data_IF_794322553232
#
_entry.id   IF_794322553232
#
_cell.length_a   1.000
_cell.length_b   1.000
_cell.length_c   1.000
_cell.angle_alpha   90.00
_cell.angle_beta   90.00
_cell.angle_gamma   90.00
#
_symmetry.space_group_name_H-M   'P 1'
#
loop_
_entity.id
_entity.type
_entity.pdbx_description
1 polymer ?
#
# COMPACT_ATOMS: atom_id res chain seq x y z
N UNK A 1 4.77 -20.99 1.94
CA UNK A 1 5.23 -19.40 1.57
C UNK A 1 6.10 -19.51 0.72
N UNK A 2 7.45 -19.03 1.54
CA UNK A 2 8.63 -18.54 0.84
C UNK A 2 9.33 -19.06 -0.13
N UNK A 3 8.75 -20.84 -0.24
CA UNK A 3 9.30 -21.08 -1.18
C UNK A 3 8.46 -20.94 -2.89
N UNK A 4 7.42 -20.65 -2.82
CA UNK A 4 6.69 -20.52 -3.91
C UNK A 4 7.15 -18.98 -4.21
N UNK A 5 7.22 -17.85 -3.25
CA UNK A 5 7.48 -16.77 -3.41
C UNK A 5 8.81 -16.96 -4.24
N UNK A 6 9.63 -17.81 -4.15
CA UNK A 6 11.47 -17.57 -4.23
C UNK A 6 11.58 -17.89 -5.94
N UNK A 7 10.68 -18.78 -6.24
CA UNK A 7 10.43 -19.70 -7.26
C UNK A 7 9.72 -19.12 -8.45
N UNK A 8 9.95 -18.10 -9.20
CA UNK A 8 9.32 -17.69 -10.37
C UNK A 8 9.18 -18.48 -11.84
N UNK A 9 10.31 -19.18 -11.88
CA UNK A 9 10.34 -20.05 -12.85
C UNK A 9 8.80 -21.10 -13.15
N UNK A 10 8.32 -21.84 -11.61
CA UNK A 10 7.53 -22.73 -10.96
C UNK A 10 6.69 -21.86 -11.15
N UNK A 11 6.14 -20.96 -10.22
CA UNK A 11 5.42 -19.87 -9.83
C UNK A 11 5.27 -18.05 -10.40
N UNK A 12 4.67 -18.28 -11.91
CA UNK A 12 5.36 -16.94 -12.72
C UNK A 12 3.95 -16.24 -12.06
N UNK A 13 4.21 -14.79 -11.81
CA UNK A 13 3.00 -14.08 -12.22
C UNK A 13 2.53 -13.37 -13.26
N UNK A 14 2.16 -14.70 -14.11
CA UNK A 14 1.80 -14.40 -15.33
C UNK A 14 -0.03 -14.95 -15.30
N UNK A 15 -1.13 -13.93 -15.73
CA UNK A 15 -2.27 -14.87 -15.52
C UNK A 15 -2.77 -15.02 -17.05
N UNK A 16 -1.80 -14.87 -18.20
CA UNK A 16 -2.63 -14.86 -19.11
C UNK A 16 -2.68 -16.21 -20.09
N UNK A 17 -2.82 -17.49 -18.79
CA UNK A 17 -3.13 -18.50 -19.75
C UNK A 17 -4.51 -18.59 -18.63
N UNK A 18 -4.64 -18.05 -16.95
CA UNK A 18 -5.81 -18.40 -16.18
C UNK A 18 -6.88 -17.30 -16.78
N UNK A 19 -6.37 -16.46 -17.60
CA UNK A 19 -7.70 -15.46 -18.36
C UNK A 19 -8.73 -16.29 -19.11
N UNK A 20 -7.94 -17.21 -20.11
CA UNK A 20 -8.99 -17.51 -21.21
C UNK A 20 -9.41 -18.90 -20.29
N UNK A 21 -9.44 -19.29 -19.02
CA UNK A 21 -10.18 -20.35 -18.33
C UNK A 21 -11.60 -19.63 -17.38
N UNK A 22 -11.64 -18.22 -17.56
CA UNK A 22 -12.48 -17.57 -16.86
C UNK A 22 -13.54 -16.85 -17.27
N UNK A 23 -14.84 -16.24 -16.89
CA UNK A 23 -15.59 -15.82 -18.06
C UNK A 23 -15.32 -13.77 -17.83
N UNK A 24 -15.28 -12.90 -18.43
CA UNK A 24 -15.26 -11.84 -18.33
C UNK A 24 -16.13 -11.01 -17.23
N UNK A 25 -17.20 -12.14 -16.68
CA UNK A 25 -17.78 -11.24 -15.75
C UNK A 25 -16.81 -11.98 -14.53
N UNK A 26 -16.08 -11.95 -14.24
CA UNK A 26 -15.17 -13.28 -13.01
C UNK A 26 -14.70 -11.39 -12.25
N UNK A 27 -15.43 -11.02 -11.00
CA UNK A 27 -15.40 -10.57 -10.60
C UNK A 27 -14.25 -9.42 -9.80
N UNK A 28 -13.11 -10.79 -9.92
CA UNK A 28 -11.61 -10.45 -9.05
C UNK A 28 -10.70 -10.03 -10.53
N UNK A 29 -11.50 -10.70 -11.88
CA UNK A 29 -10.71 -10.32 -13.42
C UNK A 29 -9.74 -8.93 -12.87
N UNK A 30 -10.68 -8.14 -12.63
CA UNK A 30 -9.97 -6.63 -13.38
C UNK A 30 -9.12 -6.58 -12.27
N UNK A 31 -8.77 -7.12 -11.01
CA UNK A 31 -7.58 -7.11 -9.75
C UNK A 31 -6.57 -8.37 -10.17
N UNK A 32 -6.85 -9.46 -11.22
CA UNK A 32 -5.76 -9.67 -11.42
C UNK A 32 -5.16 -10.54 -13.01
N UNK A 33 -5.84 -9.76 -13.88
CA UNK A 33 -5.81 -10.05 -15.24
C UNK A 33 -4.40 -9.28 -15.47
N UNK A 34 -3.80 -9.85 -16.73
CA UNK A 34 -2.38 -9.21 -17.23
C UNK A 34 -2.71 -7.87 -17.49
N UNK A 35 -1.83 -7.11 -17.38
CA UNK A 35 -1.20 -5.62 -17.39
C UNK A 35 0.47 -5.73 -17.94
N UNK A 36 0.89 -4.69 -18.76
CA UNK A 36 1.95 -4.80 -19.50
C UNK A 36 3.12 -4.25 -17.78
N UNK A 37 3.04 -5.02 -16.98
CA UNK A 37 3.30 -4.08 -15.57
C UNK A 37 4.15 -5.27 -14.89
N UNK A 38 5.47 -4.82 -13.91
CA UNK A 38 6.49 -5.51 -12.93
C UNK A 38 5.28 -6.28 -12.05
N UNK A 39 4.34 -6.05 -11.62
CA UNK A 39 3.11 -6.71 -10.85
C UNK A 39 2.19 -8.31 -11.66
N UNK A 40 2.37 -7.67 -12.74
CA UNK A 40 1.57 -8.59 -13.91
C UNK A 40 2.29 -9.56 -14.51
N UNK A 41 3.64 -9.29 -14.64
CA UNK A 41 4.63 -10.18 -15.48
C UNK A 41 5.32 -11.28 -14.62
N UNK A 42 6.23 -12.28 -15.55
CA UNK A 42 7.21 -13.41 -14.95
C UNK A 42 8.44 -13.02 -16.02
N UNK A 43 9.46 -13.53 -15.39
CA UNK A 43 10.38 -14.07 -16.47
C UNK A 43 11.33 -12.85 -16.92
N UNK A 44 12.06 -12.32 -18.00
CA UNK A 44 12.47 -11.43 -18.42
C UNK A 44 11.26 -10.33 -18.67
N UNK A 45 10.35 -10.37 -18.86
CA UNK A 45 9.50 -9.43 -19.33
C UNK A 45 9.09 -8.23 -17.60
N UNK A 46 9.17 -8.85 -16.87
CA UNK A 46 9.27 -8.45 -15.13
C UNK A 46 10.13 -7.91 -14.95
N UNK A 47 11.54 -8.62 -15.25
CA UNK A 47 12.99 -8.11 -14.90
C UNK A 47 13.25 -6.45 -15.51
N UNK A 48 12.40 -6.58 -16.50
CA UNK A 48 12.62 -5.11 -17.77
C UNK A 48 11.90 -4.26 -16.86
N UNK A 49 10.46 -4.44 -16.27
CA UNK A 49 9.35 -3.23 -15.92
C UNK A 49 10.35 -2.98 -14.27
N UNK A 50 10.54 -4.06 -13.59
CA UNK A 50 11.36 -4.40 -12.63
C UNK A 50 12.65 -3.15 -12.36
N UNK A 51 13.30 -3.18 -13.15
CA UNK A 51 14.17 -2.61 -13.23
C UNK A 51 14.37 -1.20 -13.25
N UNK A 52 12.92 -0.97 -14.04
CA UNK A 52 12.99 0.65 -14.63
C UNK A 52 12.18 0.92 -13.05
N UNK A 53 11.35 0.47 -12.47
CA UNK A 53 10.40 0.83 -11.15
C UNK A 53 11.35 1.06 -10.16
N UNK A 54 12.79 -0.21 -9.72
CA UNK A 54 13.39 0.05 -8.88
C UNK A 54 14.51 1.42 -9.12
N UNK A 55 15.11 1.35 -10.38
CA UNK A 55 15.94 2.57 -10.35
C UNK A 55 15.26 3.82 -10.27
N UNK A 56 13.89 4.09 -10.72
CA UNK A 56 13.37 6.01 -10.49
C UNK A 56 12.85 5.82 -9.10
N UNK A 57 12.85 4.66 -8.11
CA UNK A 57 12.29 4.61 -6.76
C UNK A 57 13.50 4.97 -5.69
N UNK A 58 14.55 4.27 -5.98
CA UNK A 58 15.79 4.09 -4.87
C UNK A 58 16.36 5.72 -5.35
N UNK A 59 15.98 7.15 -6.43
CA UNK A 59 16.97 8.19 -6.37
C UNK A 59 15.50 9.01 -5.87
N UNK A 60 14.38 8.51 -5.08
CA UNK A 60 13.76 9.54 -4.08
C UNK A 60 14.61 9.82 -3.23
N UNK A 61 15.01 11.64 -2.55
CA UNK A 61 15.65 11.71 -1.37
C UNK A 61 14.49 11.75 -0.11
N UNK A 62 14.88 11.01 0.18
CA UNK A 62 14.39 10.24 1.43
C UNK A 62 14.46 11.62 2.96
N UNK A 63 15.17 12.51 2.16
CA UNK A 63 15.35 13.57 3.52
C UNK A 63 14.09 14.59 3.17
N UNK A 64 13.63 14.77 1.69
CA UNK A 64 12.82 16.07 0.87
C UNK A 64 11.36 15.41 1.23
N UNK A 65 11.61 13.79 1.37
CA UNK A 65 10.66 12.80 1.34
C UNK A 65 9.96 13.21 2.71
N UNK A 66 10.71 12.76 3.46
CA UNK A 66 10.61 12.99 5.27
C UNK A 66 9.56 14.34 5.26
N UNK A 67 10.04 15.42 5.21
CA UNK A 67 9.42 16.92 5.03
C UNK A 67 8.25 17.34 4.11
N UNK A 68 8.07 16.58 3.49
CA UNK A 68 6.75 16.44 2.24
C UNK A 68 5.79 15.55 3.17
N UNK A 69 5.75 14.73 4.09
CA UNK A 69 4.95 14.02 4.66
C UNK A 69 4.66 15.40 6.18
N UNK A 70 6.04 15.32 6.42
CA UNK A 70 5.19 16.17 7.81
C UNK A 70 4.46 17.32 6.64
N UNK A 71 4.48 18.36 6.05
CA UNK A 71 4.22 19.32 5.31
C UNK A 71 2.29 18.78 5.01
N UNK A 72 2.33 17.80 4.68
CA UNK A 72 1.16 16.78 4.21
C UNK A 72 0.16 16.72 5.83
N UNK A 73 0.81 15.98 6.65
CA UNK A 73 0.24 15.89 8.14
C UNK A 73 -0.19 17.01 8.37
N UNK A 74 0.25 18.05 8.77
CA UNK A 74 0.46 19.62 9.22
C UNK A 74 -1.65 20.00 8.30
N UNK A 75 -1.47 19.95 7.18
CA UNK A 75 -2.39 20.34 6.31
C UNK A 75 -3.58 19.43 6.76
N UNK A 76 -3.26 18.00 7.13
CA UNK A 76 -4.56 17.79 7.33
C UNK A 76 -5.34 17.28 8.84
N UNK A 77 -4.21 17.65 9.38
CA UNK A 77 -4.31 18.17 10.47
C UNK A 77 -5.21 19.48 11.38
N UNK A 78 -4.56 20.44 10.68
CA UNK A 78 -5.20 21.64 10.37
C UNK A 78 -6.68 21.57 9.91
N UNK A 79 -7.18 20.71 8.92
CA UNK A 79 -8.54 20.28 8.49
C UNK A 79 -9.43 19.83 9.79
N UNK A 80 -9.37 19.08 10.51
CA UNK A 80 -9.79 18.60 11.92
C UNK A 80 -9.62 19.19 12.99
N UNK A 81 -8.44 19.82 13.43
CA UNK A 81 -7.88 19.44 14.82
C UNK A 81 -8.87 20.72 15.52
N UNK A 82 -9.83 21.34 14.62
CA UNK A 82 -10.84 22.26 15.77
C UNK A 82 -12.39 21.85 15.99
N UNK A 83 -12.59 20.41 15.37
CA UNK A 83 -13.54 19.80 15.90
C UNK A 83 -13.57 18.80 16.55
N UNK A 84 -12.55 18.68 17.52
CA UNK A 84 -11.99 17.69 18.76
C UNK A 84 -12.45 16.13 17.72
N UNK A 85 -12.52 16.02 16.73
CA UNK A 85 -13.11 14.50 16.50
C UNK A 85 -12.64 14.52 15.26
N UNK A 86 -12.42 13.37 14.59
CA UNK A 86 -12.14 13.19 13.19
C UNK A 86 -12.06 11.34 12.61
N UNK A 87 -12.43 11.33 11.59
CA UNK A 87 -12.43 9.70 11.13
C UNK A 87 -11.12 9.83 10.48
N UNK A 88 -9.76 9.33 11.10
CA UNK A 88 -8.56 9.18 10.40
C UNK A 88 -8.00 8.71 9.44
N UNK A 89 -9.33 7.72 9.16
CA UNK A 89 -9.19 7.03 7.94
C UNK A 89 -9.43 8.04 6.76
N UNK A 90 -10.06 8.65 6.81
CA UNK A 90 -10.12 9.46 5.40
C UNK A 90 -9.79 10.97 5.25
N UNK A 91 -9.65 11.06 6.56
CA UNK A 91 -9.32 12.84 7.39
C UNK A 91 -7.58 12.85 7.02
N UNK A 92 -6.90 12.05 7.27
CA UNK A 92 -5.77 11.60 7.82
C UNK A 92 -4.78 10.70 6.88
N UNK A 93 -5.12 9.09 7.08
CA UNK A 93 -4.43 8.73 6.28
C UNK A 93 -4.65 8.40 4.66
N UNK A 94 -5.02 8.16 4.68
CA UNK A 94 -5.47 8.60 3.10
C UNK A 94 -5.36 9.98 2.55
N UNK A 95 -5.29 11.21 2.67
CA UNK A 95 -4.90 12.28 2.49
C UNK A 95 -3.30 12.13 1.83
N UNK A 96 -2.46 11.41 3.52
CA UNK A 96 -1.22 11.49 3.31
C UNK A 96 -0.72 10.66 2.40
N UNK A 97 -1.28 9.19 2.25
CA UNK A 97 -0.99 8.34 1.43
C UNK A 97 -1.33 9.25 -0.28
N UNK A 98 -2.58 9.46 -0.20
CA UNK A 98 -2.40 9.74 -1.52
C UNK A 98 -1.69 11.02 -2.12
N UNK A 99 -1.48 12.15 -1.06
CA UNK A 99 -0.50 13.37 -1.74
C UNK A 99 0.71 13.13 -1.76
N UNK A 100 1.07 12.46 -1.00
CA UNK A 100 2.70 12.06 -0.91
C UNK A 100 3.44 11.47 -1.96
N UNK A 101 2.33 9.97 -2.30
CA UNK A 101 2.53 9.43 -3.72
C UNK A 101 2.28 10.22 -4.91
N UNK A 102 1.48 11.24 -5.14
CA UNK A 102 1.08 12.10 -5.88
C UNK A 102 2.26 13.54 -6.72
N UNK A 103 3.24 13.59 -5.19
CA UNK A 103 4.08 14.36 -5.19
C UNK A 103 5.29 13.58 -6.05
N UNK A 104 5.66 12.60 -5.54
CA UNK A 104 6.81 11.94 -5.59
C UNK A 104 6.80 11.43 -7.37
N UNK A 105 5.50 11.28 -8.01
CA UNK A 105 4.82 10.74 -9.12
C UNK A 105 5.02 12.06 -10.26
N UNK A 106 5.41 13.46 -9.21
CA UNK A 106 5.08 14.37 -10.13
C UNK A 106 3.94 15.02 -10.42
N UNK A 107 3.11 14.53 -9.99
CA UNK A 107 1.51 14.62 -10.51
C UNK A 107 0.78 15.94 -10.17
N UNK A 108 0.90 16.82 -10.85
CA UNK A 108 0.09 18.40 -10.98
C UNK A 108 -1.10 18.14 -10.00
N UNK A 109 -1.67 18.61 -9.09
CA UNK A 109 -2.96 18.87 -8.37
C UNK A 109 -4.32 18.58 -9.27
N UNK A 110 -4.53 19.46 -10.35
CA UNK A 110 -5.76 18.94 -11.27
C UNK A 110 -5.75 17.73 -11.94
N UNK A 111 -4.40 16.93 -12.27
CA UNK A 111 -4.32 15.82 -12.44
C UNK A 111 -4.28 15.26 -11.79
N UNK A 112 -4.14 14.99 -10.17
CA UNK A 112 -4.50 14.23 -9.58
C UNK A 112 -5.62 13.96 -8.84
N UNK A 113 -6.19 15.49 -8.78
CA UNK A 113 -7.98 15.10 -8.02
C UNK A 113 -8.81 14.26 -9.49
N UNK A 114 -8.41 14.45 -10.95
CA UNK A 114 -9.00 13.34 -11.75
C UNK A 114 -8.74 12.17 -11.55
N UNK A 115 -7.25 11.63 -11.15
CA UNK A 115 -7.04 10.40 -10.99
C UNK A 115 -8.22 9.94 -9.70
N UNK A 116 -7.79 11.02 -8.58
CA UNK A 116 -8.84 10.78 -7.17
C UNK A 116 -10.04 10.08 -7.94
N UNK A 117 -10.98 11.08 -8.82
CA UNK A 117 -12.49 11.18 -9.08
C UNK A 117 -12.36 9.76 -9.67
N UNK A 118 -11.65 9.17 -10.36
CA UNK A 118 -11.52 8.14 -11.45
C UNK A 118 -11.64 6.79 -10.54
N UNK A 119 -10.81 6.52 -9.38
CA UNK A 119 -10.35 5.78 -8.36
C UNK A 119 -11.75 5.48 -7.88
N UNK A 120 -12.39 6.97 -6.98
CA UNK A 120 -13.69 6.69 -6.19
C UNK A 120 -14.72 5.89 -7.10
N UNK A 121 -14.94 6.67 -8.65
CA UNK A 121 -15.66 6.22 -9.31
C UNK A 121 -16.21 4.50 -9.57
N UNK A 122 -14.80 4.03 -9.60
CA UNK A 122 -14.34 2.17 -9.99
C UNK A 122 -14.45 1.78 -8.64
N UNK A 123 -14.22 2.46 -7.31
CA UNK A 123 -14.51 1.61 -6.35
C UNK A 123 -16.29 1.83 -5.67
N UNK A 124 -16.99 2.80 -5.95
CA UNK A 124 -18.51 2.98 -5.95
C UNK A 124 -19.03 1.93 -6.97
N UNK A 125 -18.75 1.16 -7.89
CA UNK A 125 -18.97 0.18 -9.09
C UNK A 125 -20.10 0.89 -9.01
N UNK A 126 -20.83 1.98 -9.67
CA UNK A 126 -21.50 2.44 -10.00
C UNK A 126 -21.87 2.83 -10.92
N UNK A 127 -20.04 3.28 -11.72
CA UNK A 127 -19.67 4.16 -12.92
C UNK A 127 -18.66 3.81 -13.06
N UNK A 128 -18.04 2.35 -12.88
CA UNK A 128 -16.39 2.01 -13.01
C UNK A 128 -16.18 2.48 -14.65
N UNK A 129 -16.47 2.30 -15.29
CA UNK A 129 -16.66 2.33 -17.10
C UNK A 129 -16.23 3.46 -16.84
N UNK A 130 -16.89 4.36 -16.50
CA UNK A 130 -16.79 6.19 -16.66
C UNK A 130 -15.15 5.89 -15.67
N UNK A 131 -15.32 6.08 -14.32
CA UNK A 131 -13.61 6.06 -13.87
C UNK A 131 -12.46 5.47 -14.38
N UNK A 132 -12.87 4.26 -15.28
CA UNK A 132 -11.56 3.66 -16.17
C UNK A 132 -11.17 4.91 -17.30
N UNK A 133 -12.05 5.04 -17.47
CA UNK A 133 -11.92 6.27 -18.47
C UNK A 133 -11.07 7.56 -18.10
N UNK A 134 -11.47 8.37 -16.99
CA UNK A 134 -11.17 9.64 -16.05
C UNK A 134 -9.67 9.19 -15.73
N UNK A 135 -9.31 8.04 -15.16
CA UNK A 135 -8.02 7.49 -14.84
C UNK A 135 -7.07 7.76 -15.71
N UNK A 136 -7.86 6.70 -17.22
CA UNK A 136 -6.69 6.70 -18.13
C UNK A 136 -6.24 7.82 -18.65
N UNK A 137 -7.21 8.62 -19.15
CA UNK A 137 -6.64 9.78 -19.58
C UNK A 137 -5.83 10.73 -19.09
N UNK A 138 -6.17 10.85 -17.17
CA UNK A 138 -4.97 11.78 -16.14
C UNK A 138 -3.97 10.81 -16.43
N UNK A 139 -3.87 9.66 -16.35
CA UNK A 139 -2.12 8.98 -16.02
C UNK A 139 -1.64 9.16 -17.93
N UNK A 140 -2.44 9.13 -18.86
CA UNK A 140 -2.06 9.74 -19.99
C UNK A 140 -1.22 10.89 -20.22
N UNK A 141 -1.77 11.82 -19.67
CA UNK A 141 -2.00 13.53 -19.48
C UNK A 141 -0.72 13.82 -18.62
N UNK A 142 -0.31 13.20 -17.35
CA UNK A 142 0.77 13.01 -16.81
C UNK A 142 2.34 12.52 -17.13
N UNK A 143 1.91 11.48 -18.06
CA UNK A 143 2.86 10.74 -19.12
C UNK A 143 3.16 11.71 -19.57
N UNK A 144 2.57 12.02 -20.52
CA UNK A 144 2.74 13.11 -21.65
C UNK A 144 3.33 14.56 -21.10
N UNK A 145 2.92 15.20 -19.97
CA UNK A 145 3.36 16.17 -19.22
C UNK A 145 4.80 15.99 -18.93
N UNK A 146 5.28 15.21 -18.11
CA UNK A 146 6.47 14.13 -17.86
C UNK A 146 7.30 14.10 -18.87
N UNK A 147 7.27 13.62 -20.13
CA UNK A 147 8.02 13.33 -21.10
C UNK A 147 8.47 14.99 -21.73
N UNK A 148 7.61 15.85 -21.23
CA UNK A 148 7.64 17.08 -22.55
C UNK A 148 8.09 18.34 -21.37
N UNK A 149 8.44 17.84 -19.94
CA UNK A 149 8.42 19.14 -18.85
C UNK A 149 9.04 17.63 -17.37
N UNK A 150 10.32 17.35 -17.62
CA UNK A 150 10.58 16.60 -17.08
C UNK A 150 10.94 17.33 -15.57
N UNK A 151 10.43 16.26 -14.34
CA UNK A 151 11.17 17.01 -13.08
C UNK A 151 12.02 15.85 -12.41
N UNK A 152 12.34 16.53 -10.98
CA UNK A 152 12.69 15.34 -10.53
C UNK A 152 11.60 14.48 -9.70
N UNK A 153 11.10 13.18 -10.49
CA UNK A 153 10.06 12.51 -9.94
C UNK A 153 10.12 11.24 -10.71
N UNK A 154 9.76 10.57 -10.04
CA UNK A 154 9.79 8.92 -10.79
C UNK A 154 8.95 8.86 -12.26
N UNK A 155 7.95 9.79 -12.05
CA UNK A 155 7.53 9.67 -13.60
C UNK A 155 8.57 9.95 -14.62
N UNK A 156 9.19 11.24 -14.42
CA UNK A 156 9.79 11.75 -15.33
C UNK A 156 11.39 10.47 -15.43
N UNK A 157 11.68 10.08 -14.22
CA UNK A 157 12.19 9.11 -14.40
C UNK A 157 12.42 7.60 -14.96
N UNK A 158 11.20 7.39 -15.28
CA UNK A 158 10.81 6.07 -15.68
C UNK A 158 10.78 6.88 -16.97
N UNK A 159 10.03 7.85 -17.71
CA UNK A 159 9.70 8.19 -19.05
C UNK A 159 11.45 8.53 -19.87
N UNK A 160 12.29 8.18 -18.91
CA UNK A 160 14.08 8.57 -19.23
C UNK A 160 14.83 7.22 -19.33
N UNK A 161 14.44 6.39 -18.79
CA UNK A 161 14.59 5.34 -18.74
C UNK A 161 15.48 4.24 -19.97
N UNK A 162 16.28 4.34 -19.82
CA UNK A 162 17.16 3.35 -20.98
C UNK A 162 16.05 2.01 -21.63
N UNK A 163 15.02 1.74 -20.87
CA UNK A 163 14.86 0.41 -21.21
C UNK A 163 13.72 0.75 -22.02
N UNK A 164 13.40 1.83 -22.57
CA UNK A 164 12.27 2.63 -23.56
C UNK A 164 10.86 2.12 -22.78
N UNK A 165 10.24 2.19 -22.05
CA UNK A 165 8.64 1.45 -21.90
C UNK A 165 8.28 2.75 -22.85
N UNK A 166 7.27 2.16 -23.91
CA UNK A 166 6.08 2.73 -24.46
C UNK A 166 5.04 3.48 -23.16
N UNK A 167 4.13 4.42 -24.21
CA UNK A 167 2.99 4.84 -23.36
C UNK A 167 1.66 4.17 -22.61
N UNK A 168 1.76 3.01 -23.10
CA UNK A 168 0.83 1.74 -22.52
C UNK A 168 1.64 1.45 -21.55
N UNK A 169 2.60 0.94 -21.44
CA UNK A 169 3.61 0.15 -20.61
C UNK A 169 3.23 1.81 -18.98
N UNK A 170 4.23 2.95 -19.64
CA UNK A 170 4.11 3.36 -18.73
C UNK A 170 2.73 4.15 -18.04
N UNK A 171 1.55 4.11 -18.48
CA UNK A 171 0.36 4.27 -18.23
C UNK A 171 0.19 2.92 -16.95
N UNK A 172 0.38 1.47 -17.24
CA UNK A 172 0.26 0.38 -17.11
C UNK A 172 1.28 0.59 -15.28
N UNK A 173 2.37 1.06 -15.39
CA UNK A 173 3.46 1.47 -14.57
C UNK A 173 2.54 2.06 -13.47
N UNK A 174 2.49 3.35 -13.66
CA UNK A 174 2.05 3.92 -12.89
C UNK A 174 0.33 3.62 -12.19
N UNK A 175 -0.24 3.38 -13.24
CA UNK A 175 -1.68 2.75 -12.41
C UNK A 175 -1.20 1.47 -11.22
N UNK A 176 -0.44 1.22 -11.17
CA UNK A 176 0.24 0.10 -10.26
C UNK A 176 0.66 0.95 -9.12
N UNK A 177 1.29 1.91 -9.09
CA UNK A 177 2.54 2.56 -8.51
C UNK A 177 1.15 2.57 -7.35
N UNK A 178 0.22 3.81 -8.32
CA UNK A 178 -0.74 4.54 -7.37
C UNK A 178 -1.51 3.52 -6.49
N UNK A 179 -2.09 2.16 -6.96
CA UNK A 179 -2.71 1.17 -6.33
C UNK A 179 -2.09 0.59 -5.39
N UNK A 180 -0.97 0.26 -6.10
CA UNK A 180 -0.33 -0.60 -4.86
C UNK A 180 0.72 0.46 -3.80
N UNK A 181 0.67 1.16 -3.91
CA UNK A 181 1.37 3.01 -2.84
C UNK A 181 -0.19 2.97 -1.83
N UNK A 182 -1.28 3.64 -2.34
CA UNK A 182 -2.14 3.98 -2.08
C UNK A 182 -2.67 3.05 -0.65
N UNK A 183 -3.82 2.47 -0.71
CA UNK A 183 -4.29 1.58 -0.40
C UNK A 183 -3.64 0.68 0.70
N UNK A 184 -2.46 0.17 0.45
CA UNK A 184 -1.37 -0.38 1.05
C UNK A 184 -1.02 0.39 2.36
N UNK A 185 -0.46 1.70 2.21
CA UNK A 185 0.00 2.47 2.88
C UNK A 185 -0.73 3.65 3.35
N UNK A 186 -2.42 3.46 3.10
CA UNK A 186 -3.30 4.12 3.76
C UNK A 186 -3.95 3.02 5.30
N UNK A 187 -3.93 1.37 4.96
CA UNK A 187 -3.72 0.59 5.98
C UNK A 187 -3.07 0.37 6.62
N UNK A 188 -1.73 0.85 6.47
CA UNK A 188 -0.62 0.57 7.15
C UNK A 188 -0.76 1.42 8.47
N UNK A 189 -0.79 2.88 7.92
CA UNK A 189 -0.95 4.13 9.14
C UNK A 189 -1.79 3.75 9.83
N UNK A 190 -3.64 3.57 9.36
CA UNK A 190 -4.80 3.46 10.26
C UNK A 190 -4.12 2.47 11.23
N UNK A 191 -3.77 0.67 10.60
CA UNK A 191 -3.89 -0.10 11.68
C UNK A 191 -3.07 -0.13 12.55
N UNK A 192 -1.91 0.53 12.00
CA UNK A 192 -0.36 1.08 13.28
C UNK A 192 -1.00 2.19 14.46
N UNK A 193 -2.17 2.96 14.23
CA UNK A 193 -2.60 4.02 14.99
C UNK A 193 -3.89 3.53 15.90
N UNK A 194 -4.76 2.14 15.19
CA UNK A 194 -5.60 1.56 16.52
C UNK A 194 -4.36 0.69 16.80
N UNK A 195 -3.77 -0.03 16.52
CA UNK A 195 -2.59 -0.77 17.60
C UNK A 195 -2.25 -0.14 18.74
N UNK A 196 -1.78 1.15 17.95
CA UNK A 196 -1.30 2.16 19.33
C UNK A 196 -2.50 2.43 20.44
N UNK A 197 -3.39 2.91 20.06
CA UNK A 197 -4.80 3.34 20.79
C UNK A 197 -5.30 1.99 21.40
N UNK A 198 -5.26 0.63 21.08
CA UNK A 198 -5.55 -0.31 21.63
C UNK A 198 -4.51 -1.29 22.33
N UNK A 199 -3.42 -1.25 22.52
CA UNK A 199 -3.06 -1.66 23.02
C UNK A 199 -2.21 -0.88 24.53
N UNK A 200 -2.53 -0.77 25.67
CA UNK A 200 -2.36 -0.54 26.72
C UNK A 200 -0.64 -0.30 26.66
N UNK A 201 -0.42 -1.65 26.87
CA UNK A 201 0.89 -1.66 27.54
C UNK A 201 1.73 -1.57 26.25
N UNK A 202 1.96 -1.28 24.67
CA UNK A 202 2.50 -1.06 24.10
C UNK A 202 2.28 0.57 23.95
N UNK A 203 1.03 1.74 23.94
CA UNK A 203 1.20 2.88 24.46
C UNK A 203 2.09 3.25 25.77
N UNK A 204 1.81 2.36 26.57
CA UNK A 204 2.77 2.53 27.53
C UNK A 204 3.96 2.67 27.96
N UNK A 205 4.57 1.65 27.01
CA UNK A 205 6.34 1.43 26.17
C UNK A 205 6.46 2.62 25.27
N UNK A 206 6.05 3.11 24.44
CA UNK A 206 5.53 4.13 23.28
C UNK A 206 6.12 5.54 23.84
N UNK A 207 5.36 5.60 25.06
CA UNK A 207 5.06 6.91 25.85
C UNK A 207 6.52 6.95 26.91
N UNK A 208 6.78 5.76 27.25
CA UNK A 208 8.18 5.66 28.16
C UNK A 208 9.45 5.50 27.53
N UNK A 209 9.75 5.79 26.33
CA UNK A 209 10.17 5.54 25.22
C UNK A 209 10.89 4.48 24.78
N UNK A 210 10.37 3.14 25.73
CA UNK A 210 10.94 1.72 25.80
C UNK A 210 10.57 1.08 24.24
N UNK A 211 9.18 1.46 23.16
CA UNK A 211 9.15 1.05 22.20
C UNK A 211 9.26 2.71 21.26
N UNK A 212 9.19 2.08 19.60
CA UNK A 212 8.84 3.12 18.61
C UNK A 212 7.75 3.00 17.72
N UNK A 213 7.62 3.94 17.35
CA UNK A 213 6.57 4.00 15.96
C UNK A 213 6.74 3.24 15.33
N UNK A 214 8.33 2.72 15.15
CA UNK A 214 9.11 1.58 13.87
C UNK A 214 8.29 0.28 14.77
N UNK A 215 8.58 -0.17 15.58
CA UNK A 215 8.34 -1.31 16.43
C UNK A 215 6.51 -1.78 16.12
N UNK A 216 5.69 -0.46 16.24
CA UNK A 216 4.08 -0.27 16.25
C UNK A 216 3.97 -1.30 14.43
N UNK A 217 4.87 -0.33 13.58
CA UNK A 217 4.60 -0.80 12.08
C UNK A 217 5.66 -2.20 11.85
N UNK A 218 5.92 -2.55 12.47
CA UNK A 218 6.60 -4.14 12.23
C UNK A 218 5.25 -4.96 12.89
N UNK A 219 5.17 -4.58 14.24
CA UNK A 219 3.97 -5.65 14.44
C UNK A 219 2.68 -5.75 14.26
N UNK A 220 2.25 -4.62 13.51
CA UNK A 220 1.56 -4.81 12.31
C UNK A 220 1.52 -5.27 11.13
N UNK A 221 2.67 -5.17 10.56
CA UNK A 221 3.25 -5.87 9.40
C UNK A 221 3.04 -7.74 10.03
N UNK A 222 3.66 -7.95 10.87
CA UNK A 222 3.72 -8.85 11.44
C UNK A 222 2.38 -9.45 11.30
N UNK A 223 1.68 -9.29 12.57
CA UNK A 223 0.40 -9.36 12.62
C UNK A 223 -0.87 -9.59 11.98
N UNK A 224 -1.06 -8.37 11.22
CA UNK A 224 -1.83 -7.87 10.61
C UNK A 224 -1.56 -6.65 9.17
N UNK A 225 -0.81 -7.50 8.45
CA UNK A 225 -0.64 -6.46 7.02
C UNK A 225 -1.60 -5.91 6.40
N UNK A 226 -1.42 -4.86 6.03
CA UNK A 226 -2.27 -3.93 5.44
C UNK A 226 -2.94 -5.15 3.76
N UNK A 227 -1.83 -6.00 3.02
CA UNK A 227 -2.09 -6.45 2.28
C UNK A 227 -1.99 -8.19 2.74
N UNK A 228 -2.93 -8.88 3.03
CA UNK A 228 -2.75 -10.08 3.88
C UNK A 228 -2.90 -10.97 3.35
N UNK A 229 -3.69 -11.28 2.18
CA UNK A 229 -3.55 -12.09 1.06
C UNK A 229 -3.03 -11.61 -0.25
N UNK A 230 -2.15 -11.56 -0.54
CA UNK A 230 -1.48 -11.13 -1.76
C UNK A 230 0.02 -12.10 -3.05
N UNK A 231 0.52 -11.35 -3.51
CA UNK A 231 1.76 -12.12 -4.33
C UNK A 231 0.87 -13.39 -4.94
N UNK A 232 0.11 -13.14 -6.24
CA UNK A 232 -0.12 -14.03 -6.62
C UNK A 232 0.40 -14.50 -8.16
N UNK A 233 0.47 -15.82 -7.87
CA UNK A 233 1.18 -16.64 -9.67
C UNK A 233 -0.04 -17.53 -10.09
N UNK A 234 0.91 -17.92 -11.18
CA UNK A 234 0.24 -19.01 -11.79
C UNK A 234 0.84 -20.05 -12.25
N UNK A 235 1.24 -21.55 -11.38
CA UNK A 235 1.84 -22.61 -12.21
C UNK A 235 1.53 -23.12 -13.55
N UNK A 236 2.06 -22.74 -14.36
CA UNK A 236 2.14 -23.72 -15.63
C UNK A 236 1.95 -25.23 -15.86
N UNK A 237 1.77 -25.89 -15.13
CA UNK A 237 1.53 -27.25 -15.01
C UNK A 237 1.06 -27.74 -13.38
N UNK A 238 0.46 -28.87 -13.50
CA UNK A 238 0.16 -29.30 -11.92
C UNK A 238 1.53 -29.32 -10.97
N UNK A 239 1.59 -29.18 -10.03
CA UNK A 239 2.84 -28.53 -9.02
C UNK A 239 2.59 -29.32 -7.21
N UNK A 240 2.62 -30.66 -7.33
CA UNK A 240 2.88 -30.46 -5.58
C UNK A 240 3.82 -30.33 -4.73
N UNK A 241 3.34 -29.02 -3.91
CA UNK A 241 3.79 -28.86 -2.40
C UNK A 241 3.61 -29.24 -1.45
N UNK A 242 4.61 -30.07 -0.55
CA UNK A 242 4.03 -30.50 0.65
C UNK A 242 2.43 -31.45 0.62
N UNK A 243 2.41 -32.44 -0.35
CA UNK A 243 1.71 -33.26 -0.39
C UNK A 243 -0.06 -32.68 -0.95
N UNK A 244 -0.12 -31.03 -1.12
CA UNK A 244 -0.56 -30.34 -1.69
C UNK A 244 -0.70 -30.01 -2.90
N UNK A 245 -1.69 -30.98 -4.14
CA UNK A 245 -1.33 -30.49 -5.51
C UNK A 245 -2.21 -29.28 -6.07
N UNK A 246 -0.98 -28.55 -6.50
CA UNK A 246 -1.37 -27.01 -6.86
C UNK A 246 -1.79 -27.33 -8.29
N UNK A 247 -3.40 -27.21 -9.18
CA UNK A 247 -3.11 -27.36 -10.50
C UNK A 247 -2.69 -26.09 -11.30
N UNK A 248 -2.43 -26.33 -12.68
CA UNK A 248 -2.47 -25.95 -13.65
C UNK A 248 -2.96 -24.50 -14.04
N UNK A 249 -2.32 -23.70 -14.85
CA UNK A 249 -3.11 -22.43 -14.95
C UNK A 249 -4.13 -21.59 -13.69
N UNK A 250 -4.16 -22.51 -12.74
CA UNK A 250 -5.15 -21.60 -11.61
C UNK A 250 -4.21 -20.42 -10.64
N UNK A 251 -4.53 -19.34 -9.85
CA UNK A 251 -4.34 -18.31 -8.92
C UNK A 251 -3.75 -19.24 -7.78
N UNK A 252 -2.15 -18.70 -7.35
CA UNK A 252 -1.86 -19.15 -5.75
C UNK A 252 -1.54 -17.84 -4.91
N UNK A 253 -2.24 -17.72 -4.61
CA UNK A 253 -2.36 -16.55 -3.68
C UNK A 253 -1.97 -17.03 -2.36
N UNK A 254 -0.65 -15.92 -2.00
CA UNK A 254 -0.06 -15.92 -0.59
C UNK A 254 -1.00 -15.55 0.55
N UNK A 255 -1.31 -15.97 1.84
CA UNK A 255 -1.76 -15.67 2.99
C UNK A 255 -0.82 -14.98 3.48
N UNK A 256 -0.08 -13.90 3.59
CA UNK A 256 1.29 -13.38 4.11
C UNK A 256 0.98 -13.20 5.66
N UNK A 257 -0.49 -12.82 6.23
CA UNK A 257 -1.07 -12.57 7.27
C UNK A 257 -0.90 -14.44 8.20
N UNK A 258 -1.40 -15.39 7.24
CA UNK A 258 -1.45 -16.68 8.03
C UNK A 258 -0.23 -17.41 7.97
N UNK A 259 0.96 -16.86 7.06
CA UNK A 259 2.02 -17.35 7.17
C UNK A 259 2.93 -16.73 8.34
N UNK A 260 2.77 -15.34 8.62
CA UNK A 260 3.43 -14.42 9.55
C UNK A 260 3.04 -15.05 11.00
N UNK A 261 1.84 -15.63 11.20
CA UNK A 261 1.40 -16.42 12.35
C UNK A 261 1.03 -17.36 12.35
N UNK A 262 2.08 -18.46 11.61
CA UNK A 262 1.91 -19.57 11.52
C UNK A 262 2.43 -19.62 13.06
N UNK A 263 1.61 -21.19 13.69
CA UNK A 263 2.11 -21.26 15.11
C UNK A 263 3.05 -22.01 15.05
N UNK A 264 3.66 -22.74 13.87
CA UNK A 264 4.86 -23.39 14.44
C UNK A 264 6.68 -22.28 14.42
N UNK A 265 5.79 -20.55 13.92
CA UNK A 265 6.76 -20.30 14.20
C UNK A 265 6.78 -18.97 15.27
N UNK A 266 5.30 -19.08 16.01
CA UNK A 266 5.55 -18.49 17.14
C UNK A 266 5.63 -19.28 18.30
N UNK A 267 5.68 -20.79 18.11
CA UNK A 267 5.91 -21.48 19.29
C UNK A 267 6.56 -21.10 20.69
N UNK A 268 6.63 -20.43 21.60
CA UNK A 268 7.18 -19.68 22.72
C UNK A 268 7.81 -18.40 22.70
N UNK A 269 6.88 -17.44 21.60
CA UNK A 269 6.88 -15.90 21.08
C UNK A 269 5.67 -15.56 22.22
N UNK A 270 6.10 -15.44 23.29
CA UNK A 270 4.80 -13.88 23.79
C UNK A 270 3.91 -13.18 22.95
N UNK A 271 2.91 -13.43 22.69
CA UNK A 271 1.75 -13.03 22.08
C UNK A 271 2.14 -11.57 22.53
N UNK A 272 1.83 -10.61 21.01
CA UNK A 272 2.25 -9.04 20.83
C UNK A 272 3.49 -8.61 20.87
N UNK A 273 4.80 -10.06 21.64
CA UNK A 273 6.34 -9.56 21.24
C UNK A 273 6.76 -9.44 20.07
N UNK A 274 5.87 -9.08 18.67
CA UNK A 274 6.62 -9.08 17.51
C UNK A 274 7.57 -7.57 17.50
N UNK A 275 7.34 -6.37 18.43
CA UNK A 275 8.45 -5.00 18.28
C UNK A 275 9.67 -5.64 18.12
N UNK A 276 10.51 -5.10 16.88
CA UNK A 276 11.68 -5.32 16.23
C UNK A 276 11.95 -6.67 15.11
N UNK A 277 10.68 -7.42 15.49
CA UNK A 277 10.74 -8.85 14.73
C UNK A 277 10.59 -8.31 13.10
N UNK A 278 11.65 -8.20 11.90
CA UNK A 278 11.56 -8.00 10.70
C UNK A 278 11.21 -9.26 10.00
N UNK A 279 10.97 -10.20 10.26
CA UNK A 279 11.14 -11.45 9.36
C UNK A 279 9.82 -11.75 9.15
N UNK A 280 8.82 -10.72 8.97
CA UNK A 280 7.55 -11.22 8.24
C UNK A 280 7.67 -11.00 7.00
N UNK A 281 6.50 -11.49 6.12
CA UNK A 281 6.38 -11.65 4.69
C UNK A 281 5.09 -10.29 4.18
N UNK A 282 5.32 -9.60 5.02
CA UNK A 282 4.63 -8.40 4.63
C UNK A 282 5.00 -7.72 3.20
N UNK A 283 6.35 -7.14 3.11
CA UNK A 283 6.97 -6.94 1.68
C UNK A 283 7.10 -8.02 0.86
N UNK A 284 6.96 -9.09 0.80
CA UNK A 284 6.82 -10.63 0.31
C UNK A 284 8.15 -10.85 0.04
N UNK A 285 8.62 -11.66 -0.44
CA UNK A 285 10.17 -12.16 -0.79
C UNK A 285 10.39 -12.29 -2.08
N UNK A 286 11.59 -12.87 -3.14
CA UNK A 286 11.91 -12.94 -4.08
C UNK A 286 11.77 -11.93 -5.37
N UNK A 287 11.81 -12.08 -6.53
CA UNK A 287 11.87 -11.17 -8.07
C UNK A 287 10.47 -10.35 -7.27
N UNK A 288 9.37 -10.16 -6.81
CA UNK A 288 8.42 -9.50 -6.17
C UNK A 288 8.27 -8.88 -5.11
N UNK A 289 9.34 -9.01 -4.52
CA UNK A 289 9.79 -8.26 -3.30
C UNK A 289 8.97 -6.30 -3.34
N UNK A 290 8.29 -6.04 -2.59
CA UNK A 290 8.38 -4.16 -2.49
C UNK A 290 9.66 -3.53 -3.26
N UNK A 291 9.94 -2.53 -3.75
CA UNK A 291 11.03 -2.18 -4.28
C UNK A 291 10.52 -0.90 -3.31
N UNK A 292 9.28 -0.38 -2.87
CA UNK A 292 9.31 1.01 -2.14
C UNK A 292 9.21 0.83 -0.41
N UNK A 293 10.20 -0.24 -0.06
CA UNK A 293 10.26 -0.83 1.33
C UNK A 293 10.44 0.10 2.13
N UNK A 294 11.67 0.71 2.49
CA UNK A 294 12.31 1.76 3.19
C UNK A 294 11.72 3.36 2.73
N UNK A 295 11.02 3.49 1.67
CA UNK A 295 10.19 4.86 1.65
C UNK A 295 8.85 4.49 2.08
N UNK A 296 8.00 3.61 2.12
CA UNK A 296 6.81 2.78 2.62
C UNK A 296 6.94 3.15 4.81
N UNK A 297 8.02 2.61 5.24
CA UNK A 297 8.21 2.87 6.58
C UNK A 297 8.78 4.14 6.62
N UNK A 298 9.64 5.11 6.13
CA UNK A 298 9.47 6.42 6.25
C UNK A 298 8.23 7.29 6.43
N UNK A 299 7.23 7.16 5.44
CA UNK A 299 6.12 7.74 5.28
C UNK A 299 5.59 7.20 6.41
N UNK A 300 4.97 6.31 6.76
CA UNK A 300 3.97 5.79 7.67
C UNK A 300 4.40 6.00 9.01
N UNK A 301 6.21 5.82 9.12
CA UNK A 301 6.59 6.17 10.93
C UNK A 301 6.62 7.39 11.32
N UNK A 302 6.91 8.56 9.98
CA UNK A 302 6.89 10.29 10.27
C UNK A 302 4.90 10.27 10.37
N UNK A 303 4.74 10.01 9.43
CA UNK A 303 3.02 10.40 9.51
C UNK A 303 2.50 10.12 10.85
N UNK A 304 2.73 8.63 11.38
CA UNK A 304 1.82 8.44 12.61
C UNK A 304 2.75 9.05 13.88
N UNK A 305 4.35 9.29 14.30
CA UNK A 305 4.36 9.98 14.86
C UNK A 305 4.29 11.73 15.01
N UNK A 306 4.29 11.88 14.02
CA UNK A 306 3.48 13.52 13.57
C UNK A 306 1.92 13.65 14.19
N UNK A 307 1.37 12.63 13.86
CA UNK A 307 -0.09 12.74 14.66
C UNK A 307 -0.16 12.56 15.78
N UNK A 308 0.92 11.49 16.40
CA UNK A 308 0.55 11.30 18.17
C UNK A 308 1.62 12.87 18.83
N UNK A 309 2.79 13.22 17.83
CA UNK A 309 2.75 14.43 18.63
C UNK A 309 2.14 15.76 18.53
N UNK A 310 1.14 15.86 17.15
CA UNK A 310 0.36 16.83 17.36
C UNK A 310 -0.99 16.98 17.98
N UNK A 311 -1.15 15.77 18.18
CA UNK A 311 -2.48 15.38 19.28
C UNK A 311 -2.60 13.92 20.44
N UNK A 312 -1.77 14.23 21.25
CA UNK A 312 -1.04 13.49 22.34
C UNK A 312 -1.85 12.62 23.05
N UNK A 313 -3.54 13.17 23.21
CA UNK A 313 -4.71 12.38 24.00
C UNK A 313 -5.47 12.11 22.89
N UNK A 314 -5.11 11.44 21.70
CA UNK A 314 -6.18 10.82 20.83
C UNK A 314 -6.69 9.96 21.45
N UNK A 315 -7.89 9.19 21.52
CA UNK A 315 -8.87 8.65 21.82
C UNK A 315 -9.47 7.78 20.96
N UNK A 316 -10.11 6.38 20.84
CA UNK A 316 -11.00 6.07 20.02
C UNK A 316 -12.67 6.85 20.66
N UNK A 317 -13.34 7.07 19.30
CA UNK A 317 -14.51 7.68 19.41
C UNK A 317 -15.39 6.66 19.92
N UNK A 318 -15.31 5.35 20.03
CA UNK A 318 -16.03 4.16 19.85
C UNK A 318 -15.26 2.92 20.10
N UNK A 319 -15.63 1.51 20.91
CA UNK A 319 -14.59 0.60 21.31
C UNK A 319 -14.43 0.08 20.26
N UNK A 320 -12.90 -0.47 20.07
CA UNK A 320 -12.22 -1.14 19.50
C UNK A 320 -13.20 -2.42 18.80
N UNK A 321 -13.88 -2.95 19.39
CA UNK A 321 -14.74 -4.31 19.03
C UNK A 321 -16.34 -3.74 18.26
N UNK A 322 -16.29 -2.44 18.30
CA UNK A 322 -17.11 -1.96 17.24
C UNK A 322 -16.92 -1.14 15.80
N UNK A 323 -15.38 -1.12 15.48
CA UNK A 323 -14.61 -0.96 14.46
C UNK A 323 -15.13 -2.12 13.42
N UNK A 324 -15.79 -1.77 12.14
CA UNK A 324 -15.75 -2.42 11.11
C UNK A 324 -14.83 -2.39 10.33
N UNK A 325 -14.25 -3.98 9.42
CA UNK A 325 -13.52 -3.85 8.53
C UNK A 325 -14.10 -4.14 6.76
N UNK A 326 -13.72 -3.80 6.13
CA UNK A 326 -14.19 -3.79 4.43
C UNK A 326 -14.26 -4.98 4.38
N UNK A 327 -14.85 -5.61 3.75
CA UNK A 327 -15.04 -7.23 3.05
C UNK A 327 -13.69 -7.38 1.73
N UNK A 328 -13.61 -8.28 1.85
CA UNK A 328 -12.36 -8.55 0.51
C UNK A 328 -11.50 -9.38 0.79
N UNK A 329 -10.81 -10.02 -0.76
CA UNK A 329 -10.02 -11.04 -0.19
C UNK A 329 -8.34 -10.89 0.02
N UNK A 330 -8.41 -9.51 -0.02
CA UNK A 330 -6.56 -9.27 -0.33
C UNK A 330 -6.32 -8.51 0.67
N UNK A 331 -7.22 -7.43 1.19
CA UNK A 331 -6.31 -6.28 2.33
C UNK A 331 -6.95 -6.84 3.85
N UNK A 332 -6.52 -6.01 4.90
CA UNK A 332 -6.82 -6.10 5.78
C UNK A 332 -7.11 -4.20 5.81
N UNK A 333 -8.38 -3.71 5.84
CA UNK A 333 -8.36 -2.36 5.86
C UNK A 333 -9.70 -2.23 6.50
N UNK A 334 -9.66 -1.04 7.58
CA UNK A 334 -11.07 -0.37 8.31
C UNK A 334 -12.25 0.45 7.44
N UNK A 335 -12.98 0.34 8.00
CA UNK A 335 -14.01 0.86 7.16
C UNK A 335 -14.32 3.05 7.06
N UNK A 336 -13.80 2.84 9.10
CA UNK A 336 -13.46 3.95 9.31
C UNK A 336 -12.66 4.15 10.64
N UNK A 337 -11.92 4.76 11.10
CA UNK A 337 -10.93 5.39 11.87
C UNK A 337 -11.80 6.63 12.70
N UNK A 338 -12.56 6.44 13.83
CA UNK A 338 -13.29 7.26 14.09
C UNK A 338 -12.50 7.85 15.44
N UNK A 339 -11.82 8.96 16.19
CA UNK A 339 -10.92 9.38 17.25
C UNK A 339 -11.60 10.68 17.94
N UNK A 340 -11.64 10.92 19.14
CA UNK A 340 -11.44 12.01 19.90
C UNK A 340 -10.18 12.77 20.15
N UNK A 341 -10.42 13.83 20.61
CA UNK A 341 -9.57 14.44 20.99
C UNK A 341 -9.30 16.01 21.59
N UNK A 342 -9.29 16.67 22.37
CA UNK A 342 -8.91 18.30 22.50
C UNK A 342 -9.17 19.04 21.51
N UNK A 343 -10.01 19.69 21.59
CA UNK A 343 -10.34 20.66 20.25
C UNK A 343 -9.35 21.70 20.75
N UNK A 344 -8.62 22.34 19.38
CA UNK A 344 -7.68 23.34 19.80
C UNK A 344 -8.14 24.71 19.63
N UNK A 345 -8.38 25.46 20.75
CA UNK A 345 -8.96 26.98 20.85
C UNK A 345 -8.60 27.55 20.05
N UNK A 346 -9.62 28.33 19.29
CA UNK A 346 -9.12 28.99 18.58
C UNK A 346 -8.00 30.21 19.14
N UNK A 347 -6.79 30.72 18.68
CA UNK A 347 -6.10 31.87 19.30
C UNK A 347 -6.84 32.85 19.17
N UNK A 348 -7.07 33.34 20.67
CA UNK A 348 -7.42 34.91 21.14
C UNK A 348 -6.68 35.69 20.10
N UNK A 349 -6.87 36.48 19.29
CA UNK A 349 -6.48 37.63 18.44
C UNK A 349 -6.60 38.58 19.67
#
# INVERSE_FOLDING_TARGET
ARRILNDPLHFPADPRAWEKLIPATCPVRPMMEWRPNALRSGGAEHARYRAANTQAIDQVDQHGLRALVEQVADGAIDGFRAAGSADLLTQYSFPIAFRVLSALLGCPDEIGQRIADGMAKIFDTTNADQGNVILAQAVSDLVTLRRTHPGDDITSRLTQHPVGLSDEEMSHQLVTLYGAGIEPMTNLISNTILKILTDEQFSADLHAGLSTVRDALDAVLYTDPPMANYCISYPPYPIDVEGVLLPADQPVVISMAAANNDPALTEGVPQGQHGGNRAHLAWSTGPHTCPARSHAYLIAETAVTHLLDALPETDLARPAAELTWRPGPFHRALESLPVTFPAAQPAAH
#
